data_IF_102952926827
#
_entry.id   IF_102952926827
#
_cell.length_a   1.000
_cell.length_b   1.000
_cell.length_c   1.000
_cell.angle_alpha   90.00
_cell.angle_beta   90.00
_cell.angle_gamma   90.00
#
_symmetry.space_group_name_H-M   'P 1'
#
loop_
_entity.id
_entity.type
_entity.pdbx_description
1 polymer ?
#
# COMPACT_ATOMS: atom_id res chain seq x y z
N UNK A 1 56.77 -55.59 -8.81
CA UNK A 1 57.28 -55.82 -7.39
C UNK A 1 56.51 -54.76 -6.95
N UNK A 2 55.66 -55.21 -6.16
CA UNK A 2 54.48 -54.41 -5.72
C UNK A 2 54.76 -54.18 -4.27
N UNK A 3 54.85 -52.81 -3.49
CA UNK A 3 55.19 -52.37 -2.54
C UNK A 3 53.37 -51.74 -2.33
N UNK A 4 52.70 -51.96 -1.01
CA UNK A 4 51.62 -51.70 -0.53
C UNK A 4 51.96 -50.13 0.64
N UNK A 5 51.63 -49.35 0.72
CA UNK A 5 51.31 -48.49 1.86
C UNK A 5 49.86 -48.34 2.12
N UNK A 6 49.66 -49.23 3.01
CA UNK A 6 48.21 -48.80 3.69
C UNK A 6 48.26 -47.75 4.76
N UNK A 7 47.62 -46.48 4.65
CA UNK A 7 47.43 -45.46 5.60
C UNK A 7 46.05 -45.56 6.05
N UNK A 8 46.45 -46.22 7.11
CA UNK A 8 45.10 -46.05 8.48
C UNK A 8 44.35 -45.02 8.78
N UNK A 9 43.18 -44.25 8.49
CA UNK A 9 42.63 -42.73 8.78
C UNK A 9 42.22 -43.56 10.43
N UNK A 10 42.39 -42.62 11.19
CA UNK A 10 41.84 -42.56 12.44
C UNK A 10 40.26 -42.41 12.44
N UNK A 11 39.23 -42.88 12.39
CA UNK A 11 37.84 -42.47 12.50
C UNK A 11 37.51 -41.92 13.75
N UNK A 12 37.38 -40.31 13.76
CA UNK A 12 37.32 -39.72 14.68
C UNK A 12 36.87 -38.03 13.78
N UNK A 13 35.61 -37.95 13.33
CA UNK A 13 35.03 -36.51 13.47
C UNK A 13 33.84 -36.41 12.60
N UNK A 14 32.65 -37.41 12.83
CA UNK A 14 31.53 -37.08 12.23
C UNK A 14 30.64 -36.56 13.03
N UNK A 15 30.99 -36.16 14.61
CA UNK A 15 29.97 -35.85 15.22
C UNK A 15 30.04 -33.82 14.98
N UNK A 16 31.14 -33.73 15.07
CA UNK A 16 31.08 -32.22 14.73
C UNK A 16 30.54 -31.59 13.54
N UNK A 17 30.14 -31.97 12.66
CA UNK A 17 29.86 -31.23 11.36
C UNK A 17 28.12 -31.47 11.20
N UNK A 18 27.44 -32.38 11.87
CA UNK A 18 25.74 -32.23 12.00
C UNK A 18 25.36 -31.26 12.65
N UNK A 19 26.25 -30.75 13.15
CA UNK A 19 25.83 -29.46 14.50
C UNK A 19 25.70 -28.19 13.91
N UNK A 20 26.83 -27.99 12.53
CA UNK A 20 26.71 -26.77 12.11
C UNK A 20 25.54 -26.92 10.63
N UNK A 21 24.74 -28.04 10.63
CA UNK A 21 24.03 -27.64 9.32
C UNK A 21 22.47 -27.37 10.13
N UNK A 22 22.29 -27.48 11.14
CA UNK A 22 20.72 -27.35 12.22
C UNK A 22 20.83 -25.31 12.76
N UNK A 23 22.32 -25.12 12.64
CA UNK A 23 22.42 -23.52 12.77
C UNK A 23 21.86 -22.77 12.23
N UNK A 24 22.26 -23.24 10.65
CA UNK A 24 21.98 -22.79 9.21
C UNK A 24 20.98 -22.66 8.72
N UNK A 25 19.71 -23.84 9.37
CA UNK A 25 18.84 -23.39 8.44
C UNK A 25 17.63 -22.86 9.45
N UNK A 26 17.81 -21.61 10.57
CA UNK A 26 17.49 -21.05 11.05
C UNK A 26 17.54 -19.65 10.88
N UNK A 27 18.18 -19.16 10.16
CA UNK A 27 18.91 -17.67 9.96
C UNK A 27 19.25 -17.62 7.93
N UNK A 28 18.98 -18.66 7.23
CA UNK A 28 19.83 -18.41 5.61
C UNK A 28 18.78 -18.44 4.67
N UNK A 29 17.25 -17.68 5.32
CA UNK A 29 16.41 -17.45 3.84
C UNK A 29 16.24 -16.17 3.80
N UNK A 30 17.56 -15.05 3.63
CA UNK A 30 17.54 -14.34 2.93
C UNK A 30 17.34 -14.56 0.81
N UNK A 31 16.13 -14.45 0.90
CA UNK A 31 15.69 -13.97 -0.12
C UNK A 31 16.84 -14.01 -1.79
N UNK A 32 16.67 -14.77 -2.61
CA UNK A 32 16.14 -14.62 -4.27
C UNK A 32 14.94 -14.35 -3.65
N UNK A 33 15.11 -12.70 -3.90
CA UNK A 33 13.65 -11.81 -4.76
C UNK A 33 13.30 -12.49 -5.95
N UNK A 34 12.86 -13.41 -5.69
CA UNK A 34 12.04 -13.96 -6.82
C UNK A 34 10.86 -12.07 -6.51
N UNK A 35 11.03 -11.12 -8.14
CA UNK A 35 10.67 -10.07 -8.52
C UNK A 35 8.95 -11.02 -9.37
N UNK A 36 8.04 -11.50 -7.94
CA UNK A 36 6.83 -11.90 -8.32
C UNK A 36 6.06 -11.80 -6.80
N UNK A 37 6.26 -10.60 -5.96
CA UNK A 37 4.61 -9.87 -5.70
C UNK A 37 4.50 -9.40 -6.83
N UNK A 38 3.77 -9.59 -7.33
CA UNK A 38 2.05 -8.98 -8.57
C UNK A 38 0.79 -8.96 -7.28
N UNK A 39 0.91 -7.42 -7.32
CA UNK A 39 -0.26 -6.94 -6.94
C UNK A 39 -1.45 -7.98 -7.22
N UNK A 40 -2.13 -8.34 -6.30
CA UNK A 40 -3.42 -8.82 -6.72
C UNK A 40 -4.52 -8.50 -7.78
N UNK A 41 -4.43 -9.39 -9.02
CA UNK A 41 -4.80 -8.99 -10.49
C UNK A 41 -5.96 -8.44 -10.45
N UNK A 42 -6.57 -9.15 -9.43
CA UNK A 42 -8.49 -8.68 -9.43
C UNK A 42 -8.79 -8.19 -8.31
N UNK A 43 -9.93 -7.06 -9.15
CA UNK A 43 -10.89 -6.37 -7.81
C UNK A 43 -11.53 -7.26 -6.97
N UNK A 44 -11.52 -7.23 -5.73
CA UNK A 44 -12.66 -7.93 -4.88
C UNK A 44 -13.51 -7.51 -4.95
N UNK A 45 -14.48 -8.92 -5.04
CA UNK A 45 -16.27 -8.53 -4.94
C UNK A 45 -16.61 -7.98 -3.33
N UNK A 46 -16.33 -6.95 -2.96
CA UNK A 46 -16.66 -6.44 -2.06
C UNK A 46 -18.60 -6.71 -1.58
N UNK A 47 -18.88 -6.41 -2.88
CA UNK A 47 -20.77 -7.08 -2.21
C UNK A 47 -20.66 -8.50 -1.75
N UNK A 48 -19.76 -9.58 -2.31
CA UNK A 48 -20.17 -10.86 -1.51
C UNK A 48 -19.38 -10.64 0.15
N UNK A 49 -18.17 -10.02 -0.14
CA UNK A 49 -17.38 -10.33 1.21
C UNK A 49 -18.30 -9.10 2.61
N UNK A 50 -18.76 -8.41 2.03
CA UNK A 50 -20.14 -7.12 2.66
C UNK A 50 -20.96 -8.18 3.08
N UNK A 51 -21.59 -8.54 2.55
CA UNK A 51 -23.29 -9.85 2.91
C UNK A 51 -22.24 -11.21 3.33
N UNK A 52 -20.60 -11.92 3.27
CA UNK A 52 -20.48 -12.90 4.30
C UNK A 52 -20.24 -12.78 5.32
N UNK A 53 -19.62 -11.07 5.90
CA UNK A 53 -19.30 -10.57 7.34
C UNK A 53 -20.13 -9.93 7.55
N UNK A 54 -21.48 -9.53 6.90
CA UNK A 54 -22.54 -8.55 7.10
C UNK A 54 -22.60 -8.12 9.27
N UNK A 55 -23.09 -9.91 10.02
CA UNK A 55 -23.17 -9.45 11.01
C UNK A 55 -22.10 -8.99 11.90
N UNK A 56 -20.74 -9.17 11.97
CA UNK A 56 -19.39 -8.36 12.39
C UNK A 56 -19.04 -7.20 11.59
N UNK A 57 -19.42 -6.48 10.66
CA UNK A 57 -18.87 -5.62 10.51
C UNK A 57 -20.32 -4.34 11.01
N UNK A 58 -21.41 -4.82 11.26
CA UNK A 58 -22.67 -4.57 11.83
C UNK A 58 -22.23 -4.44 13.91
N UNK A 59 -21.20 -4.99 14.25
CA UNK A 59 -20.67 -4.69 15.62
C UNK A 59 -19.71 -4.08 15.99
N UNK A 60 -19.41 -3.24 14.74
CA UNK A 60 -17.67 -2.53 15.07
C UNK A 60 -18.22 -1.09 15.61
N UNK A 61 -17.58 -0.49 16.71
CA UNK A 61 -17.64 0.15 17.69
C UNK A 61 -16.37 0.99 17.94
N UNK A 62 -15.10 0.59 17.22
CA UNK A 62 -14.10 1.10 17.97
C UNK A 62 -13.00 0.39 16.98
N UNK A 63 -11.71 1.40 16.43
CA UNK A 63 -10.93 1.04 15.83
C UNK A 63 -10.15 -0.07 16.14
N UNK A 64 -10.02 -0.83 17.76
CA UNK A 64 -9.36 -1.64 17.51
C UNK A 64 -10.35 -3.12 17.06
N UNK A 65 -11.67 -2.82 17.34
CA UNK A 65 -12.28 -4.06 16.99
C UNK A 65 -12.51 -3.89 15.72
N UNK A 66 -12.31 -2.59 14.41
CA UNK A 66 -12.05 -2.88 13.43
C UNK A 66 -10.49 -3.20 12.65
N UNK A 67 -9.76 -3.14 13.36
CA UNK A 67 -8.10 -3.35 13.43
C UNK A 67 -8.36 -5.23 13.82
N UNK A 68 -8.64 -5.76 14.68
CA UNK A 68 -8.76 -6.95 15.16
C UNK A 68 -9.66 -7.48 14.42
N UNK A 69 -11.05 -7.28 13.72
CA UNK A 69 -11.69 -7.75 12.61
C UNK A 69 -10.71 -7.73 11.15
N UNK A 70 -10.10 -7.35 10.82
CA UNK A 70 -9.21 -6.80 9.63
C UNK A 70 -8.36 -7.72 9.67
N UNK A 71 -7.68 -7.86 10.81
CA UNK A 71 -6.33 -8.83 10.96
C UNK A 71 -7.24 -10.26 11.07
N UNK A 72 -8.02 -10.74 11.43
CA UNK A 72 -8.77 -12.01 11.54
C UNK A 72 -8.82 -12.30 9.96
N UNK A 73 -9.84 -11.64 9.33
CA UNK A 73 -10.76 -11.97 8.67
C UNK A 73 -10.67 -11.26 7.30
N UNK A 74 -11.32 -10.20 7.07
CA UNK A 74 -11.29 -8.97 6.16
C UNK A 74 -10.57 -8.82 5.29
N UNK A 75 -8.76 -8.91 5.80
CA UNK A 75 -7.71 -8.49 4.88
C UNK A 75 -7.42 -9.65 4.33
N UNK A 76 -7.48 -11.08 4.57
CA UNK A 76 -7.62 -11.84 3.35
C UNK A 76 -8.77 -11.93 2.43
N UNK A 77 -10.29 -11.98 3.16
CA UNK A 77 -11.12 -11.68 1.87
C UNK A 77 -10.95 -10.77 1.25
N UNK A 78 -9.77 -9.92 1.18
CA UNK A 78 -10.19 -8.67 0.32
C UNK A 78 -8.11 -8.55 -0.12
N UNK A 79 -7.99 -10.10 -0.34
CA UNK A 79 -6.51 -10.15 -0.97
C UNK A 79 -5.31 -9.52 -0.05
N UNK A 80 -5.49 -8.44 1.24
CA UNK A 80 -4.68 -7.79 1.89
C UNK A 80 -3.87 -8.84 3.09
N UNK A 81 -3.47 -10.00 2.56
CA UNK A 81 -3.06 -10.93 3.74
C UNK A 81 -1.72 -9.97 4.12
N UNK A 82 -1.03 -9.40 3.49
CA UNK A 82 0.11 -9.17 3.70
C UNK A 82 -0.05 -7.86 4.76
N UNK A 83 -0.59 -6.90 4.54
CA UNK A 83 -0.54 -5.76 5.16
C UNK A 83 -1.71 -6.31 6.67
N UNK A 84 -2.79 -7.56 6.41
CA UNK A 84 -3.34 -8.03 7.74
C UNK A 84 -2.69 -8.67 8.72
N UNK A 85 -0.98 -9.20 7.73
CA UNK A 85 -0.11 -9.96 8.86
C UNK A 85 1.06 -8.83 9.35
N UNK A 86 1.23 -7.98 8.69
CA UNK A 86 1.95 -6.58 9.53
C UNK A 86 1.07 -5.94 10.05
N UNK A 87 -0.29 -5.51 10.24
CA UNK A 87 -0.32 -5.19 11.72
C UNK A 87 -0.75 -6.07 12.82
N UNK A 88 -0.83 -7.51 12.32
CA UNK A 88 -1.14 -8.66 13.70
C UNK A 88 -0.10 -8.30 14.35
N UNK A 89 1.27 -8.36 13.57
CA UNK A 89 2.64 -8.70 14.57
C UNK A 89 2.55 -7.62 15.75
N UNK A 90 3.48 -8.26 16.81
CA UNK A 90 3.89 -7.65 17.70
C UNK A 90 4.63 -6.11 17.66
N UNK A 91 4.24 -5.40 18.29
CA UNK A 91 5.19 -3.99 18.46
C UNK A 91 5.94 -3.61 17.75
N UNK A 92 6.38 -2.98 16.70
CA UNK A 92 7.55 -2.75 15.92
C UNK A 92 8.44 -1.22 17.00
N UNK A 93 9.90 -1.64 16.83
CA UNK A 93 10.33 -0.28 17.64
C UNK A 93 9.54 1.07 16.61
N UNK A 94 9.26 2.00 16.91
CA UNK A 94 8.89 3.39 16.46
C UNK A 94 9.49 3.72 15.12
N UNK A 95 10.98 3.85 14.96
CA UNK A 95 11.97 3.90 13.90
C UNK A 95 11.52 3.18 12.54
N UNK A 96 11.27 1.53 12.81
CA UNK A 96 11.11 1.06 11.62
C UNK A 96 9.37 0.73 11.60
N UNK A 97 8.65 1.23 12.29
CA UNK A 97 6.87 1.45 12.29
C UNK A 97 6.82 2.56 11.11
N UNK A 98 7.95 4.02 11.41
CA UNK A 98 7.36 4.94 10.67
C UNK A 98 8.10 4.56 8.78
N UNK A 99 9.32 3.74 9.20
CA UNK A 99 9.62 3.40 7.53
C UNK A 99 8.86 2.64 6.71
N UNK A 100 8.28 1.81 7.72
CA UNK A 100 7.42 1.04 7.14
C UNK A 100 5.81 1.82 6.75
N UNK A 101 5.51 2.64 7.03
CA UNK A 101 4.74 3.24 6.50
C UNK A 101 2.85 2.99 7.75
N UNK A 102 3.55 2.26 8.82
CA UNK A 102 2.52 1.35 9.59
C UNK A 102 1.43 2.39 9.73
N UNK A 103 1.81 3.89 10.31
CA UNK A 103 0.73 4.60 10.64
C UNK A 103 -0.16 5.29 9.92
N UNK A 104 0.28 5.08 8.66
CA UNK A 104 -0.52 5.55 7.58
C UNK A 104 -1.68 4.07 6.96
N UNK A 105 -0.82 2.81 6.83
CA UNK A 105 -1.31 1.51 6.52
C UNK A 105 -2.43 1.50 7.88
N UNK A 106 -2.56 1.47 9.31
CA UNK A 106 -3.14 1.60 9.74
C UNK A 106 -4.56 2.45 9.90
N UNK A 107 -3.85 3.88 9.90
CA UNK A 107 -5.15 5.00 9.19
C UNK A 107 -5.95 4.35 8.07
N UNK A 108 -5.88 3.51 7.20
CA UNK A 108 -6.22 3.31 5.64
C UNK A 108 -7.07 2.12 6.66
N UNK A 109 -6.25 1.11 7.19
CA UNK A 109 -7.42 0.28 7.41
C UNK A 109 -8.52 0.61 8.08
N UNK A 110 -8.40 1.64 9.55
CA UNK A 110 -9.55 1.71 10.23
C UNK A 110 -10.70 2.50 8.86
N UNK A 111 -9.71 3.53 7.73
CA UNK A 111 -10.95 4.39 6.84
C UNK A 111 -11.40 3.05 5.99
N UNK A 112 -10.64 2.39 5.74
CA UNK A 112 -11.67 1.11 4.73
C UNK A 112 -12.67 0.28 5.64
N UNK A 113 -12.35 -0.10 7.23
CA UNK A 113 -13.49 -0.81 7.53
C UNK A 113 -14.74 0.14 7.76
N UNK A 114 -14.46 1.48 8.42
CA UNK A 114 -15.70 2.67 8.49
C UNK A 114 -16.49 2.77 7.26
N UNK A 115 -15.84 2.66 5.97
CA UNK A 115 -16.38 2.48 4.70
C UNK A 115 -17.02 1.30 4.61
N UNK A 116 -16.82 -0.22 4.45
CA UNK A 116 -17.08 -1.30 4.53
C UNK A 116 -18.26 -1.55 5.37
N UNK A 117 -18.55 -1.05 6.67
CA UNK A 117 -19.64 -0.78 7.90
C UNK A 117 -20.36 -0.08 7.32
N UNK A 118 -20.22 1.19 6.81
CA UNK A 118 -21.06 2.14 6.12
C UNK A 118 -21.59 1.38 4.68
N UNK A 119 -20.89 0.82 4.14
CA UNK A 119 -21.41 0.12 2.84
C UNK A 119 -22.46 -0.50 3.11
N UNK A 120 -22.23 -1.64 4.19
CA UNK A 120 -23.00 -2.88 4.94
C UNK A 120 -24.52 -2.06 5.51
N UNK A 121 -24.85 -1.12 5.83
CA UNK A 121 -25.69 -0.60 6.59
C UNK A 121 -26.16 0.02 5.33
N UNK A 122 -25.68 1.31 4.61
CA UNK A 122 -26.82 0.99 3.14
C UNK A 122 -26.88 0.40 2.20
N UNK A 123 -26.77 -0.39 2.44
CA UNK A 123 -27.02 -1.44 1.17
C UNK A 123 -28.22 -2.36 2.10
N UNK A 124 -28.01 -2.88 3.45
CA UNK A 124 -29.27 -2.97 4.52
C UNK A 124 -30.85 -2.40 4.34
N UNK A 125 -30.17 -0.94 4.61
CA UNK A 125 -31.38 -0.08 4.83
C UNK A 125 -31.99 0.00 3.62
N UNK A 126 -31.00 0.06 2.11
CA UNK A 126 -31.98 -0.14 0.43
C UNK A 126 -32.95 -1.18 0.12
N UNK A 127 -31.99 -3.16 0.86
CA UNK A 127 -32.64 -4.44 0.85
C UNK A 127 -33.97 -3.73 1.63
N UNK A 128 -34.17 -3.39 2.74
CA UNK A 128 -35.11 -3.26 3.82
C UNK A 128 -36.50 -2.92 2.69
N UNK A 129 -35.89 -1.30 2.48
CA UNK A 129 -37.16 -0.60 1.77
C UNK A 129 -37.73 -1.52 0.63
N UNK A 130 -36.73 -2.15 -0.05
CA UNK A 130 -37.21 -2.49 -1.28
C UNK A 130 -38.37 -4.13 -1.11
N UNK A 131 -38.24 -4.31 0.49
CA UNK A 131 -38.24 -5.83 0.17
C UNK A 131 -39.58 -5.90 1.35
N UNK A 132 -39.70 -3.95 1.54
CA UNK A 132 -40.88 -3.64 2.59
C UNK A 132 -40.71 -4.38 3.99
N UNK A 133 -39.61 -4.49 4.78
CA UNK A 133 -39.20 -5.62 5.82
C UNK A 133 -38.39 -4.19 6.78
N UNK A 134 -39.46 -3.30 7.47
CA UNK A 134 -39.00 -1.79 7.60
C UNK A 134 -38.85 -1.58 9.55
N UNK A 135 -39.08 -3.13 10.10
CA UNK A 135 -38.82 -2.85 11.54
C UNK A 135 -37.41 -2.95 12.22
N UNK A 136 -36.82 -3.68 11.00
CA UNK A 136 -35.33 -4.14 11.62
C UNK A 136 -34.47 -3.39 11.15
N UNK A 137 -34.28 -2.21 10.55
CA UNK A 137 -33.17 -1.37 9.92
C UNK A 137 -32.36 -0.44 10.84
N UNK A 138 -33.69 0.06 11.98
CA UNK A 138 -33.28 0.99 13.24
C UNK A 138 -32.55 0.07 14.31
N UNK A 139 -32.57 -1.13 14.19
CA UNK A 139 -31.63 -1.93 15.36
C UNK A 139 -30.17 -1.86 15.65
N UNK A 140 -29.49 -1.79 14.03
CA UNK A 140 -28.24 -1.54 13.71
C UNK A 140 -27.13 -0.41 13.49
N UNK A 141 -26.61 -0.37 13.51
CA UNK A 141 -25.11 0.68 13.38
C UNK A 141 -25.92 2.09 13.51
N UNK A 142 -27.12 2.76 13.10
CA UNK A 142 -27.62 3.77 13.57
C UNK A 142 -27.93 4.06 14.94
N UNK A 143 -28.54 2.57 15.60
CA UNK A 143 -28.80 2.73 16.68
C UNK A 143 -27.68 2.28 17.86
N UNK A 144 -26.33 1.81 17.70
CA UNK A 144 -25.56 2.06 18.71
C UNK A 144 -24.91 3.72 18.97
N UNK A 145 -25.36 4.33 19.82
CA UNK A 145 -24.52 5.61 19.87
C UNK A 145 -22.73 5.21 19.58
N UNK A 146 -22.14 4.12 20.20
CA UNK A 146 -20.93 3.97 20.10
C UNK A 146 -20.19 3.90 18.58
N UNK A 147 -21.15 2.65 17.91
CA UNK A 147 -20.96 2.57 16.51
C UNK A 147 -20.98 4.00 15.87
N UNK A 148 -22.12 5.29 16.09
CA UNK A 148 -22.49 6.00 15.27
C UNK A 148 -21.07 7.12 15.71
N UNK A 149 -20.75 7.34 17.35
CA UNK A 149 -19.09 8.02 17.31
C UNK A 149 -18.28 7.15 16.86
N UNK A 150 -17.94 6.47 16.71
CA UNK A 150 -16.97 6.04 15.78
C UNK A 150 -16.96 6.24 14.45
N UNK A 151 -18.07 6.32 13.81
CA UNK A 151 -18.11 6.51 12.28
C UNK A 151 -17.81 8.26 12.25
N UNK A 152 -17.93 8.73 13.10
CA UNK A 152 -17.98 10.56 13.42
C UNK A 152 -16.37 10.95 13.44
N UNK A 153 -15.73 9.90 14.26
CA UNK A 153 -14.24 10.00 14.34
C UNK A 153 -13.50 10.77 12.80
N UNK A 154 -14.29 10.56 11.75
CA UNK A 154 -13.74 10.89 10.57
C UNK A 154 -15.06 11.37 9.53
N UNK A 155 -14.92 12.38 10.12
CA UNK A 155 -15.75 13.56 9.64
C UNK A 155 -15.61 14.16 8.22
N UNK A 156 -14.34 13.98 7.96
CA UNK A 156 -13.58 14.67 6.25
C UNK A 156 -14.40 13.40 5.14
N UNK A 157 -14.87 12.10 5.30
CA UNK A 157 -15.10 11.00 4.26
C UNK A 157 -16.54 11.74 3.57
N UNK A 158 -16.17 11.20 2.01
CA UNK A 158 -17.14 11.42 0.86
C UNK A 158 -18.51 10.91 1.72
N UNK A 159 -18.91 9.89 2.42
CA UNK A 159 -20.14 9.16 2.72
C UNK A 159 -20.65 10.08 4.07
N UNK A 160 -19.93 10.73 4.84
CA UNK A 160 -20.26 11.54 6.02
C UNK A 160 -21.80 12.38 6.13
N UNK A 161 -21.72 13.15 4.91
CA UNK A 161 -22.98 14.21 5.13
C UNK A 161 -23.94 13.03 4.85
N UNK A 162 -24.01 12.33 3.84
CA UNK A 162 -24.95 11.37 3.15
C UNK A 162 -25.02 10.56 4.71
N UNK A 163 -24.12 9.86 5.25
CA UNK A 163 -24.74 9.42 6.45
C UNK A 163 -25.72 9.96 7.35
N UNK A 164 -25.33 11.56 7.63
CA UNK A 164 -25.72 11.98 8.48
C UNK A 164 -27.60 12.01 8.11
N UNK A 165 -27.29 12.87 6.70
CA UNK A 165 -28.95 12.67 5.93
C UNK A 165 -29.67 11.24 5.76
N UNK A 166 -29.02 10.14 5.90
CA UNK A 166 -29.98 8.75 5.74
C UNK A 166 -29.75 8.55 7.14
N UNK A 167 -29.28 8.91 8.48
CA UNK A 167 -29.74 8.79 9.64
C UNK A 167 -31.00 9.80 10.45
N UNK A 168 -30.81 11.00 9.89
CA UNK A 168 -31.92 11.96 9.94
C UNK A 168 -33.66 11.41 9.72
N UNK A 169 -33.18 11.07 8.46
CA UNK A 169 -34.64 10.36 7.58
C UNK A 169 -34.91 9.06 8.31
N UNK A 170 -34.25 8.29 8.93
CA UNK A 170 -35.18 7.55 9.88
C UNK A 170 -35.06 7.31 11.11
N UNK A 171 -34.57 8.84 11.64
CA UNK A 171 -35.09 9.41 12.95
C UNK A 171 -36.30 10.06 12.34
N UNK A 172 -36.94 10.39 11.21
CA UNK A 172 -38.02 11.13 11.47
C UNK A 172 -39.28 10.45 12.00
N UNK A 173 -40.35 11.42 12.47
CA UNK A 173 -41.20 10.80 13.19
C UNK A 173 -42.27 9.96 11.52
N UNK A 174 -42.21 10.32 10.55
CA UNK A 174 -42.86 10.13 9.41
C UNK A 174 -41.73 8.60 8.74
N UNK A 175 -41.05 8.18 9.73
CA UNK A 175 -40.33 6.81 9.35
C UNK A 175 -41.56 5.66 9.52
N UNK A 176 -41.99 6.50 11.16
CA UNK A 176 -42.47 5.28 12.02
C UNK A 176 -44.04 5.13 11.43
N UNK A 177 -44.48 5.86 10.23
CA UNK A 177 -45.62 6.00 9.68
C UNK A 177 -45.79 5.56 8.18
N UNK A 178 -44.59 5.37 7.67
CA UNK A 178 -43.75 4.43 6.52
C UNK A 178 -44.90 3.63 5.64
N UNK A 179 -45.70 2.87 6.31
CA UNK A 179 -46.84 2.19 5.41
C UNK A 179 -47.93 3.22 4.59
N UNK A 180 -47.78 4.36 5.23
CA UNK A 180 -49.01 5.33 4.76
C UNK A 180 -48.08 6.42 3.80
N UNK A 181 -46.44 6.81 3.52
CA UNK A 181 -45.96 7.81 3.03
C UNK A 181 -44.79 7.41 2.08
N UNK A 182 -45.37 7.11 1.02
CA UNK A 182 -44.78 7.09 -0.01
C UNK A 182 -43.86 7.77 -0.78
N UNK A 183 -43.50 9.31 -0.30
CA UNK A 183 -42.42 10.42 -0.24
C UNK A 183 -41.32 9.73 0.32
N UNK A 184 -41.59 9.20 1.92
CA UNK A 184 -40.28 8.72 2.89
C UNK A 184 -39.85 7.45 2.26
N UNK A 185 -40.18 6.55 2.12
CA UNK A 185 -39.41 5.53 1.30
C UNK A 185 -38.46 6.08 0.05
N UNK A 186 -39.31 6.78 -0.40
CA UNK A 186 -38.26 7.27 -1.56
C UNK A 186 -37.33 7.77 -1.66
N UNK A 187 -37.53 9.22 -0.47
CA UNK A 187 -36.11 10.00 0.14
C UNK A 187 -35.08 8.75 0.62
N UNK A 188 -35.79 8.04 1.07
CA UNK A 188 -34.63 7.36 2.42
C UNK A 188 -33.96 6.10 1.17
N UNK A 189 -34.75 5.89 0.61
CA UNK A 189 -34.28 5.25 -1.05
C UNK A 189 -32.81 5.31 -1.58
N UNK A 190 -33.35 7.11 -1.93
CA UNK A 190 -32.19 7.47 -2.26
C UNK A 190 -30.99 7.91 -1.54
N UNK A 191 -30.91 8.26 -0.59
CA UNK A 191 -30.09 8.38 0.61
C UNK A 191 -29.12 7.35 0.66
N UNK A 192 -30.09 5.93 0.90
CA UNK A 192 -29.51 4.48 0.89
C UNK A 192 -28.21 4.41 -0.22
N UNK A 193 -28.88 4.58 -1.38
CA UNK A 193 -28.04 4.26 -2.31
C UNK A 193 -26.97 5.39 -2.68
N UNK A 194 -27.67 6.42 -2.68
CA UNK A 194 -26.21 7.69 -2.56
C UNK A 194 -25.19 7.10 -1.33
N UNK A 195 -25.56 6.89 -0.33
CA UNK A 195 -24.61 6.48 0.60
C UNK A 195 -23.67 5.72 0.62
N UNK A 196 -24.53 4.18 -0.45
CA UNK A 196 -23.71 2.91 -0.93
C UNK A 196 -22.37 3.31 -2.08
N UNK A 197 -23.12 4.12 -2.70
CA UNK A 197 -21.90 4.53 -3.86
C UNK A 197 -20.55 5.51 -3.12
N UNK A 198 -20.96 6.40 -2.69
CA UNK A 198 -20.13 7.29 -1.51
C UNK A 198 -18.95 6.34 -1.01
N UNK A 199 -19.56 5.20 -0.24
CA UNK A 199 -19.24 4.54 1.05
C UNK A 199 -18.12 3.32 -0.39
N UNK A 200 -18.64 2.49 -1.35
CA UNK A 200 -17.84 1.99 -2.11
C UNK A 200 -17.15 2.62 -2.85
N UNK A 201 -16.78 3.72 -3.41
CA UNK A 201 -15.96 4.55 -3.72
C UNK A 201 -14.28 4.81 -2.78
N UNK A 202 -15.10 5.19 -1.20
CA UNK A 202 -14.11 5.69 -0.31
C UNK A 202 -13.45 3.93 0.08
N UNK A 203 -14.04 3.17 0.00
CA UNK A 203 -13.35 1.71 0.54
C UNK A 203 -12.85 1.04 -0.86
N UNK A 204 -13.15 1.62 -1.89
CA UNK A 204 -11.94 1.31 -3.00
C UNK A 204 -10.60 2.16 -3.33
N UNK A 205 -10.93 3.03 -2.81
CA UNK A 205 -9.76 4.05 -2.58
C UNK A 205 -8.64 3.40 -1.61
N UNK A 206 -9.14 2.96 -0.38
CA UNK A 206 -8.40 2.97 0.77
C UNK A 206 -8.18 1.34 0.58
N UNK A 207 -8.78 0.53 -0.44
CA UNK A 207 -8.14 -0.89 -0.41
C UNK A 207 -6.94 -0.96 -1.75
N UNK A 208 -7.06 0.16 -2.55
CA UNK A 208 -6.02 0.29 -3.57
C UNK A 208 -4.87 0.67 -2.95
N UNK A 209 -5.02 1.91 -1.90
CA UNK A 209 -3.87 2.72 -0.62
C UNK A 209 -3.74 1.22 -0.32
N UNK A 210 -4.06 0.47 0.28
CA UNK A 210 -3.39 -0.94 1.37
C UNK A 210 -2.63 -1.61 0.61
N UNK A 211 -3.42 -2.24 -0.42
CA UNK A 211 -2.92 -2.96 -1.49
C UNK A 211 -1.64 -2.35 -2.50
N UNK A 212 -1.43 -1.57 -2.99
CA UNK A 212 -0.03 -0.69 -3.22
C UNK A 212 1.09 0.22 -1.84
N UNK A 213 0.91 -0.26 -0.82
CA UNK A 213 1.33 0.13 0.42
C UNK A 213 2.64 -0.21 0.19
N UNK A 214 3.28 -1.37 0.16
CA UNK A 214 4.77 -2.15 -0.39
C UNK A 214 5.73 -1.16 -1.25
N UNK A 215 4.87 -1.08 -2.27
CA UNK A 215 5.13 -0.01 -3.43
C UNK A 215 5.54 1.33 -2.93
N UNK A 216 4.85 1.80 -2.09
CA UNK A 216 4.89 3.11 -2.07
C UNK A 216 6.01 3.25 -1.11
N UNK A 217 5.88 2.25 0.28
CA UNK A 217 7.42 1.94 0.80
C UNK A 217 8.43 1.67 0.69
N UNK A 218 8.42 1.27 -1.02
CA UNK A 218 9.66 0.76 -1.37
C UNK A 218 9.81 1.89 -2.87
N UNK A 219 9.15 3.04 -2.97
CA UNK A 219 9.34 4.51 -3.77
C UNK A 219 10.09 5.24 -2.60
N UNK A 220 9.46 5.05 -1.63
CA UNK A 220 10.09 5.87 -0.36
C UNK A 220 11.80 6.26 0.17
N UNK A 221 11.92 4.63 -0.33
CA UNK A 221 13.10 4.65 0.13
C UNK A 221 14.11 4.35 -0.80
N UNK A 222 13.09 4.11 -1.80
CA UNK A 222 14.16 4.74 -3.20
C UNK A 222 14.55 5.84 -3.67
N UNK A 223 13.87 6.76 -3.12
CA UNK A 223 14.02 8.53 -3.25
C UNK A 223 14.83 8.63 -2.17
N UNK A 224 14.70 8.43 -0.99
CA UNK A 224 15.22 8.46 0.12
C UNK A 224 16.79 7.80 -0.07
N UNK A 225 17.55 6.89 -0.82
CA UNK A 225 18.86 6.79 -1.21
C UNK A 225 19.07 7.58 -2.09
N UNK A 226 18.17 7.72 -3.42
CA UNK A 226 18.74 8.74 -4.48
C UNK A 226 18.72 10.49 -3.97
N UNK A 227 18.23 10.98 -2.77
CA UNK A 227 17.89 11.53 -2.22
C UNK A 227 19.88 12.67 -2.27
N UNK A 228 19.68 13.36 -2.68
CA UNK A 228 21.38 14.74 -2.47
C UNK A 228 21.67 15.09 -3.98
N UNK A 229 22.53 15.70 -3.52
CA UNK A 229 23.19 16.43 -5.04
C UNK A 229 24.22 15.51 -5.49
N UNK A 230 24.01 15.57 -7.14
CA UNK A 230 24.62 14.56 -7.80
C UNK A 230 25.48 15.48 -8.59
N UNK A 231 26.71 15.32 -8.67
CA UNK A 231 27.82 15.48 -10.43
C UNK A 231 27.25 14.40 -11.10
N UNK A 232 26.78 14.73 -12.08
CA UNK A 232 26.08 13.77 -13.65
C UNK A 232 27.48 14.30 -14.29
N UNK A 233 27.45 12.82 -14.89
CA UNK A 233 28.20 13.02 -16.31
C UNK A 233 27.93 12.09 -17.11
N UNK A 234 27.95 12.87 -18.08
CA UNK A 234 27.20 11.94 -19.72
C UNK A 234 27.99 11.60 -20.61
N UNK A 235 28.92 10.51 -21.25
CA UNK A 235 29.18 9.83 -22.28
C UNK A 235 28.77 9.69 -23.14
N UNK A 236 28.52 10.80 -24.56
CA UNK A 236 27.89 10.40 -25.46
C UNK A 236 28.60 9.63 -27.03
N UNK A 237 28.06 8.42 -26.97
CA UNK A 237 28.70 7.51 -28.11
C UNK A 237 28.42 8.06 -29.70
N UNK A 238 27.59 8.35 -29.46
CA UNK A 238 26.72 8.67 -31.01
C UNK A 238 27.72 9.49 -31.63
N UNK A 239 28.21 10.51 -31.55
CA UNK A 239 28.97 11.23 -32.38
C UNK A 239 30.56 12.33 -31.31
N UNK A 240 31.48 11.83 -31.84
CA UNK A 240 32.23 12.44 -31.34
C UNK A 240 32.75 12.16 -30.04
N UNK A 241 32.29 11.37 -28.96
CA UNK A 241 32.64 10.81 -27.81
C UNK A 241 32.59 12.76 -26.74
N UNK A 242 31.28 13.17 -26.80
CA UNK A 242 31.31 14.13 -26.07
C UNK A 242 30.49 14.14 -24.55
N UNK A 243 31.90 14.52 -23.74
CA UNK A 243 31.59 14.52 -21.91
C UNK A 243 30.08 16.15 -21.95
N UNK A 244 29.39 15.98 -21.14
CA UNK A 244 28.44 16.58 -20.44
C UNK A 244 28.47 16.31 -19.36
N UNK A 245 28.55 17.54 -18.17
CA UNK A 245 28.78 17.53 -16.89
C UNK A 245 28.10 18.21 -16.10
N UNK A 246 26.78 18.22 -15.72
CA UNK A 246 25.85 18.69 -14.55
C UNK A 246 25.62 18.51 -13.55
N UNK A 247 24.98 19.51 -12.49
CA UNK A 247 24.27 19.34 -11.12
C UNK A 247 23.30 18.90 -11.36
N UNK A 248 23.17 17.14 -10.62
CA UNK A 248 21.19 16.79 -10.58
C UNK A 248 21.27 17.18 -8.72
N UNK A 249 19.86 17.68 -8.14
CA UNK A 249 19.23 17.65 -7.31
C UNK A 249 17.89 16.90 -7.02
N UNK A 250 17.83 15.72 -6.35
CA UNK A 250 17.54 14.70 -5.80
C UNK A 250 16.58 15.07 -4.42
N UNK A 251 15.91 15.17 -4.19
CA UNK A 251 15.04 16.52 -3.55
C UNK A 251 14.47 15.48 -1.84
N UNK A 252 14.00 15.46 -1.01
CA UNK A 252 13.88 14.27 0.29
C UNK A 252 12.77 14.19 0.06
N UNK A 253 12.74 12.64 0.55
CA UNK A 253 11.11 11.59 0.26
C UNK A 253 9.63 12.20 0.86
N UNK A 254 8.98 12.54 -0.21
CA UNK A 254 7.79 13.47 0.31
C UNK A 254 7.85 14.56 -0.38
N UNK A 255 8.46 15.05 -0.80
CA UNK A 255 8.82 16.34 -1.27
C UNK A 255 8.26 16.29 -2.99
N UNK A 256 7.16 16.80 -3.56
CA UNK A 256 7.01 16.77 -4.89
C UNK A 256 7.43 18.06 -5.88
N UNK A 257 7.66 19.13 -4.82
CA UNK A 257 8.24 20.26 -5.58
C UNK A 257 9.12 20.70 -6.66
N UNK A 258 10.00 19.45 -6.06
CA UNK A 258 11.58 19.65 -6.67
C UNK A 258 11.98 18.80 -7.18
N UNK A 259 11.46 18.15 -7.94
CA UNK A 259 12.56 16.93 -8.64
C UNK A 259 13.02 17.64 -9.75
N UNK A 260 14.32 17.05 -10.58
CA UNK A 260 14.89 17.42 -11.45
C UNK A 260 13.69 17.75 -12.90
N UNK A 261 14.32 18.63 -13.49
CA UNK A 261 13.58 19.42 -14.61
C UNK A 261 13.71 17.80 -15.81
N UNK A 262 12.39 17.94 -16.29
CA UNK A 262 12.29 17.05 -17.03
C UNK A 262 12.31 15.49 -16.69
N UNK A 263 12.70 15.06 -15.57
CA UNK A 263 12.59 13.45 -14.78
C UNK A 263 11.27 13.06 -14.91
N UNK A 264 9.98 12.07 -15.43
CA UNK A 264 9.35 11.91 -15.64
C UNK A 264 8.96 10.61 -14.66
N UNK A 265 10.20 9.55 -14.24
CA UNK A 265 10.10 8.42 -13.78
C UNK A 265 11.36 8.13 -13.45
N UNK A 266 11.21 7.30 -12.24
CA UNK A 266 12.33 7.35 -11.06
C UNK A 266 11.44 6.31 -10.26
N UNK A 267 12.43 4.83 -10.60
CA UNK A 267 12.59 3.47 -10.35
C UNK A 267 13.90 3.18 -10.16
N UNK A 268 14.01 2.90 -8.20
CA UNK A 268 14.91 2.53 -7.50
C UNK A 268 14.36 0.78 -6.75
N UNK A 269 14.98 0.05 -7.49
CA UNK A 269 15.02 -1.11 -7.02
C UNK A 269 16.32 -1.79 -6.27
N UNK A 270 16.32 -1.84 -5.07
CA UNK A 270 17.81 -2.56 -4.46
C UNK A 270 18.92 -1.42 -4.59
N UNK A 271 20.02 -1.47 -5.61
CA UNK A 271 21.16 -1.20 -5.81
C UNK A 271 20.58 -0.68 -7.24
N UNK A 272 19.96 -1.23 -8.35
CA UNK A 272 19.03 -0.41 -9.43
C UNK A 272 18.42 0.51 -9.36
N UNK A 273 18.84 1.61 -10.40
CA UNK A 273 18.18 3.19 -10.84
C UNK A 273 18.11 3.11 -11.66
N UNK A 274 16.61 3.52 -12.29
CA UNK A 274 16.14 3.54 -13.58
C UNK A 274 15.70 4.68 -13.58
N UNK A 275 16.00 6.28 -14.29
CA UNK A 275 15.45 7.56 -14.45
C UNK A 275 14.77 7.50 -16.01
N UNK A 276 13.80 7.88 -15.96
CA UNK A 276 13.15 8.39 -17.62
C UNK A 276 13.33 10.38 -17.52
N UNK A 277 13.85 10.50 -18.54
CA UNK A 277 13.64 11.98 -19.09
C UNK A 277 13.02 12.35 -20.15
N UNK A 278 11.93 13.64 -19.69
CA UNK A 278 11.20 13.63 -21.08
C UNK A 278 11.24 15.36 -21.09
N UNK A 279 11.85 15.72 -22.29
CA UNK A 279 12.19 17.04 -22.48
C UNK A 279 12.06 17.43 -24.08
N UNK A 280 10.81 18.61 -24.34
CA UNK A 280 10.55 19.20 -25.55
C UNK A 280 10.31 17.78 -26.48
N UNK A 281 9.22 16.97 -26.24
CA UNK A 281 9.44 15.56 -27.19
C UNK A 281 10.48 14.88 -27.01
N UNK A 282 11.76 14.55 -26.91
CA UNK A 282 12.71 13.94 -26.42
C UNK A 282 12.77 13.01 -25.33
N UNK A 283 12.69 11.58 -25.05
CA UNK A 283 13.22 10.99 -24.52
C UNK A 283 14.20 10.14 -23.90
N UNK A 284 14.95 10.11 -22.99
CA UNK A 284 16.11 9.28 -22.54
C UNK A 284 16.09 8.42 -21.38
N UNK A 285 16.35 7.27 -21.31
CA UNK A 285 16.23 6.92 -20.09
C UNK A 285 17.50 5.66 -19.97
N UNK A 286 17.77 6.10 -18.66
CA UNK A 286 18.68 5.77 -18.01
C UNK A 286 18.82 4.44 -16.70
N UNK A 287 19.74 3.69 -17.19
CA UNK A 287 19.70 2.66 -16.49
C UNK A 287 21.54 2.32 -15.69
N UNK A 288 20.97 2.79 -14.39
CA UNK A 288 21.79 3.09 -13.36
C UNK A 288 22.35 1.74 -12.24
N UNK A 289 23.32 1.63 -11.89
CA UNK A 289 23.53 1.15 -10.58
C UNK A 289 24.17 1.93 -9.10
N UNK A 290 23.76 1.99 -7.84
CA UNK A 290 24.59 2.43 -6.67
C UNK A 290 25.92 1.44 -6.65
N UNK A 291 26.69 2.17 -6.56
CA UNK A 291 28.03 1.78 -6.22
C UNK A 291 28.56 2.27 -4.93
N UNK A 292 30.02 1.78 -4.31
CA UNK A 292 30.72 2.76 -3.26
C UNK A 292 29.55 3.03 -1.68
N UNK A 293 28.47 2.53 -1.61
CA UNK A 293 27.99 2.18 -0.53
C UNK A 293 27.06 3.42 -0.50
N UNK A 294 26.36 3.74 -2.09
CA UNK A 294 25.62 4.72 -2.60
C UNK A 294 25.94 6.26 -2.96
N UNK A 295 27.52 5.94 -2.61
CA UNK A 295 27.87 7.15 -3.32
C UNK A 295 28.07 7.63 -4.56
N UNK A 296 28.15 7.29 -5.61
CA UNK A 296 27.93 6.63 -6.97
C UNK A 296 26.81 5.92 -7.34
N UNK A 297 26.56 6.39 -8.64
CA UNK A 297 25.49 5.77 -9.76
C UNK A 297 26.77 5.35 -10.97
N UNK A 298 26.53 4.41 -11.40
CA UNK A 298 27.03 4.46 -12.69
C UNK A 298 26.27 3.04 -14.03
N UNK A 299 26.42 3.81 -14.97
CA UNK A 299 25.39 3.08 -16.04
C UNK A 299 25.27 3.28 -17.57
N UNK A 300 24.48 3.39 -17.99
CA UNK A 300 23.99 3.88 -19.28
C UNK A 300 22.86 4.53 -19.64
N UNK A 301 22.54 5.10 -21.16
CA UNK A 301 21.58 5.29 -21.28
C UNK A 301 21.28 5.73 -22.63
N UNK A 302 20.21 5.63 -23.04
CA UNK A 302 19.80 5.37 -24.41
C UNK A 302 18.54 6.70 -24.43
N UNK A 303 18.58 7.48 -25.94
CA UNK A 303 17.70 8.39 -26.16
C UNK A 303 16.77 7.71 -27.53
N UNK A 304 15.54 8.64 -27.41
CA UNK A 304 14.69 8.59 -28.62
C UNK A 304 15.16 9.00 -29.75
N UNK A 305 16.59 9.72 -29.70
CA UNK A 305 17.59 10.29 -31.46
C UNK A 305 18.48 9.02 -31.89
N UNK A 306 18.22 7.42 -30.59
CA UNK A 306 19.25 7.24 -31.40
C UNK A 306 20.71 7.14 -30.69
N UNK A 307 20.18 8.11 -29.49
CA UNK A 307 21.76 8.46 -29.13
C UNK A 307 22.05 7.39 -27.84
N UNK A 308 23.31 6.93 -27.45
CA UNK A 308 23.59 6.34 -25.87
C UNK A 308 24.87 6.16 -25.65
N UNK A 309 25.09 5.99 -24.21
CA UNK A 309 26.79 6.11 -24.02
C UNK A 309 26.87 5.48 -22.38
N UNK A 310 27.37 6.58 -21.69
CA UNK A 310 27.68 5.92 -20.48
C UNK A 310 27.29 6.92 -19.35
N UNK A 311 27.03 6.75 -18.27
CA UNK A 311 26.45 8.33 -17.34
C UNK A 311 27.34 7.34 -15.99
N UNK A 312 28.46 8.38 -15.49
CA UNK A 312 28.65 8.53 -13.89
C UNK A 312 28.05 9.54 -12.96
N UNK A 313 27.62 9.22 -11.93
CA UNK A 313 26.78 9.81 -10.68
C UNK A 313 27.99 9.58 -9.76
N UNK A 314 28.47 11.16 -9.16
CA UNK A 314 28.92 10.80 -8.03
C UNK A 314 28.30 12.20 -7.03
N UNK A 315 27.93 11.42 -5.85
CA UNK A 315 27.42 12.38 -4.47
C UNK A 315 28.33 13.21 -4.50
N UNK A 316 27.85 14.42 -4.67
CA UNK A 316 28.47 16.04 -3.75
C UNK A 316 27.94 16.12 -2.32
N UNK A 317 26.64 16.34 -1.91
CA UNK A 317 26.29 16.28 -0.96
C UNK A 317 24.89 15.60 -0.53
N UNK A 318 25.24 14.70 0.85
CA UNK A 318 23.58 14.30 1.49
C UNK A 318 22.63 15.18 0.97
N UNK A 319 21.03 14.31 1.35
CA UNK A 319 20.06 15.40 1.81
C UNK A 319 20.02 15.84 3.12
N UNK A 320 20.10 17.50 3.44
CA UNK A 320 20.03 17.82 4.60
C UNK A 320 18.28 17.78 5.46
N UNK A 321 18.57 17.30 6.34
CA UNK A 321 16.49 17.04 7.09
C UNK A 321 16.27 18.23 7.06
#
# INVERSE_FOLDING_TARGET
MYNHIRLIRPALSRIGLALAIVALSLFGTWSTAEADESLPSSIPDFPSIIRAHSDQLAKIESDKGASNLFVSTIGSALQLSDAARTLGTNSLPTKLANELLLPDLTAAVHRLMRGLAVWRLASTVRQAVTDRQLPPVTEGLVGSPQARAWLDQQGNTPWHDTLNQLSDALASPEWAKVDQNEPILVITLERAARLEVDAMQASYQEWDRLRSWKDRVRDLRGQARLCGTWQWIIHNHQHNHQEQKFSLLFPPSGQTQSTPPGLAEMIVLGENVYLRWEANGQIQEDSLQFSKEGQRLEGSFVNSQGGWGSISGKRTAGCAP
#
